data_IF_302971004511
#
_entry.id   IF_302971004511
#
_cell.length_a   1.000
_cell.length_b   1.000
_cell.length_c   1.000
_cell.angle_alpha   90.00
_cell.angle_beta   90.00
_cell.angle_gamma   90.00
#
_symmetry.space_group_name_H-M   'P 1'
#
loop_
_entity.id
_entity.type
_entity.pdbx_description
1 polymer ?
#
# COMPACT_ATOMS: atom_id res chain seq x y z
N UNK A 1 -37.36 4.62 -5.39
CA UNK A 1 -37.53 4.37 -6.68
C UNK A 1 -37.65 5.28 -7.68
N UNK A 2 -37.28 6.28 -8.51
CA UNK A 2 -37.67 7.25 -9.34
C UNK A 2 -37.87 7.29 -10.45
N UNK A 3 -38.51 7.80 -11.52
CA UNK A 3 -39.70 7.85 -12.60
C UNK A 3 -38.77 7.77 -13.86
N UNK A 4 -37.26 7.80 -13.34
CA UNK A 4 -36.20 7.41 -15.04
C UNK A 4 -35.24 6.41 -14.46
N UNK A 5 -35.31 5.27 -15.25
CA UNK A 5 -34.03 4.67 -15.13
C UNK A 5 -32.63 4.62 -15.28
N UNK A 6 -32.58 5.50 -14.52
CA UNK A 6 -30.58 5.88 -14.93
C UNK A 6 -30.66 4.96 -13.06
N UNK A 7 -29.88 3.94 -12.98
CA UNK A 7 -29.33 3.68 -12.23
C UNK A 7 -28.35 5.25 -11.11
N UNK A 8 -28.56 5.14 -10.41
CA UNK A 8 -27.83 6.68 -9.69
C UNK A 8 -26.08 6.56 -9.96
N UNK A 9 -25.57 6.28 -11.17
CA UNK A 9 -23.71 5.77 -10.97
C UNK A 9 -23.43 7.12 -10.47
N UNK A 10 -22.86 6.92 -9.48
CA UNK A 10 -22.01 7.61 -8.54
C UNK A 10 -21.32 8.44 -9.31
N UNK A 11 -21.24 9.42 -8.97
CA UNK A 11 -20.61 10.76 -9.53
C UNK A 11 -18.82 10.58 -9.19
N UNK A 12 -18.19 10.67 -10.40
CA UNK A 12 -16.88 10.70 -10.97
C UNK A 12 -16.32 11.03 -10.09
N UNK A 13 -16.30 12.34 -9.82
CA UNK A 13 -15.40 13.19 -8.39
C UNK A 13 -15.69 12.43 -7.33
N UNK A 14 -17.13 11.77 -6.89
CA UNK A 14 -17.02 11.04 -5.53
C UNK A 14 -16.33 9.66 -6.06
N UNK A 15 -16.67 9.17 -7.13
CA UNK A 15 -15.84 7.36 -6.78
C UNK A 15 -14.09 7.52 -7.24
N UNK A 16 -13.56 8.99 -7.20
CA UNK A 16 -12.35 9.14 -6.86
C UNK A 16 -11.74 9.59 -5.73
N UNK A 17 -12.98 10.37 -5.23
CA UNK A 17 -12.31 10.63 -3.61
C UNK A 17 -12.47 9.52 -2.78
N UNK A 18 -13.52 8.21 -2.59
CA UNK A 18 -13.95 7.36 -2.67
C UNK A 18 -12.41 6.37 -2.78
N UNK A 19 -12.31 6.24 -3.53
CA UNK A 19 -10.76 5.40 -4.61
C UNK A 19 -9.74 6.05 -3.64
N UNK A 20 -9.25 7.48 -3.46
CA UNK A 20 -8.09 7.93 -2.52
C UNK A 20 -8.35 8.05 -1.45
N UNK A 21 -9.32 7.74 -0.56
CA UNK A 21 -9.59 7.43 0.60
C UNK A 21 -9.12 5.84 1.11
N UNK A 22 -9.30 5.17 0.43
CA UNK A 22 -9.16 3.40 0.58
C UNK A 22 -7.25 3.84 0.02
N UNK A 23 -7.21 4.02 -0.87
CA UNK A 23 -5.65 4.15 -1.08
C UNK A 23 -5.06 4.66 -0.09
N UNK A 24 -5.38 5.78 0.62
CA UNK A 24 -4.98 6.54 2.11
C UNK A 24 -4.55 5.73 2.55
N UNK A 25 -5.83 4.97 3.50
CA UNK A 25 -6.42 3.95 4.55
C UNK A 25 -5.35 2.93 4.61
N UNK A 26 -5.00 2.17 3.31
CA UNK A 26 -4.19 1.24 2.86
C UNK A 26 -3.03 1.66 3.42
N UNK A 27 -2.21 2.81 3.00
CA UNK A 27 -0.73 3.54 3.32
C UNK A 27 -0.87 3.55 4.84
N UNK A 28 -1.84 3.93 5.61
CA UNK A 28 -1.68 4.39 6.81
C UNK A 28 -1.65 2.84 7.50
N UNK A 29 -1.91 1.75 6.80
CA UNK A 29 -1.63 0.19 7.15
C UNK A 29 -0.26 -0.20 7.11
N UNK A 30 0.60 0.05 6.15
CA UNK A 30 1.73 -0.10 6.22
C UNK A 30 2.53 0.62 6.55
N UNK A 31 2.42 2.03 7.38
CA UNK A 31 3.34 3.06 8.36
C UNK A 31 3.06 2.09 8.95
N UNK A 32 2.07 1.74 10.04
CA UNK A 32 1.66 0.82 11.29
C UNK A 32 2.83 -0.06 11.17
N UNK A 33 2.84 -1.30 10.66
CA UNK A 33 2.99 -2.27 10.03
C UNK A 33 4.85 -2.16 10.24
N UNK A 34 5.30 -0.66 9.37
CA UNK A 34 6.69 -0.77 9.15
C UNK A 34 7.24 -0.06 10.39
N UNK A 35 6.51 0.59 11.22
CA UNK A 35 6.88 0.71 12.62
C UNK A 35 6.74 -0.16 13.56
N UNK A 36 5.90 -1.12 13.73
CA UNK A 36 5.93 -2.40 14.30
C UNK A 36 7.08 -3.65 14.36
N UNK A 37 7.64 -3.86 13.24
CA UNK A 37 8.70 -4.30 12.25
C UNK A 37 10.15 -3.72 13.35
N UNK A 38 10.16 -2.60 13.24
CA UNK A 38 10.84 -1.33 13.25
C UNK A 38 11.53 -1.44 15.06
N UNK A 39 10.08 -1.58 15.58
CA UNK A 39 10.08 -1.75 17.02
C UNK A 39 11.11 -3.20 17.42
N UNK A 40 10.53 -4.74 16.84
CA UNK A 40 10.78 -5.35 17.13
C UNK A 40 12.46 -5.81 16.35
N UNK A 41 12.66 -5.23 15.42
CA UNK A 41 14.07 -5.24 14.84
C UNK A 41 15.31 -4.28 16.24
N UNK A 42 14.59 -3.20 16.77
CA UNK A 42 15.43 -3.25 18.03
C UNK A 42 15.10 -3.99 19.04
N UNK A 43 14.09 -4.69 19.68
CA UNK A 43 14.34 -5.60 20.44
C UNK A 43 15.63 -6.52 20.23
N UNK A 44 15.43 -7.47 18.92
CA UNK A 44 16.30 -8.15 18.34
C UNK A 44 17.87 -7.72 18.49
N UNK A 45 18.22 -6.93 17.93
CA UNK A 45 19.50 -5.67 18.23
C UNK A 45 19.50 -5.64 19.75
N UNK A 46 19.18 -5.58 20.43
CA UNK A 46 19.42 -5.20 22.03
C UNK A 46 19.83 -7.00 22.46
N UNK A 47 19.38 -7.96 22.32
CA UNK A 47 19.30 -9.48 22.49
C UNK A 47 20.41 -9.61 21.55
N UNK A 48 21.27 -9.75 20.94
CA UNK A 48 21.93 -9.43 19.64
C UNK A 48 23.34 -9.20 20.46
N UNK A 49 22.94 -8.35 20.85
CA UNK A 49 24.45 -7.40 21.69
C UNK A 49 24.73 -7.71 23.00
N UNK A 50 23.52 -8.28 23.53
CA UNK A 50 23.81 -9.32 25.23
C UNK A 50 23.96 -10.79 24.90
N UNK A 51 23.97 -11.06 24.03
CA UNK A 51 24.36 -12.61 23.38
C UNK A 51 26.05 -12.27 22.89
N UNK A 52 26.29 -11.26 22.40
CA UNK A 52 27.50 -11.05 21.82
C UNK A 52 28.44 -11.06 23.08
N UNK A 53 28.01 -10.24 23.87
CA UNK A 53 28.81 -10.39 25.46
C UNK A 53 28.55 -11.63 26.20
N UNK A 54 28.09 -12.60 25.98
CA UNK A 54 28.21 -13.87 26.45
C UNK A 54 28.88 -14.71 25.66
N UNK A 55 29.14 -14.30 24.46
CA UNK A 55 30.22 -15.57 23.58
C UNK A 55 29.53 -16.56 22.97
N UNK A 56 27.74 -16.37 22.67
CA UNK A 56 26.84 -17.20 22.06
C UNK A 56 27.26 -16.81 20.82
N UNK A 57 27.92 -17.73 20.18
CA UNK A 57 27.93 -17.43 18.37
C UNK A 57 26.93 -17.83 17.75
N UNK A 58 26.29 -19.15 17.58
CA UNK A 58 25.10 -19.08 17.28
C UNK A 58 23.91 -18.65 17.54
N UNK A 59 23.30 -18.32 18.31
CA UNK A 59 22.72 -16.91 18.91
C UNK A 59 22.68 -15.74 18.11
N UNK A 60 24.12 -15.21 18.20
CA UNK A 60 24.61 -14.21 17.44
C UNK A 60 23.93 -14.41 15.95
N UNK A 61 24.45 -15.72 15.43
CA UNK A 61 24.43 -15.75 13.69
C UNK A 61 22.55 -15.95 13.58
N UNK A 62 21.76 -16.50 14.32
CA UNK A 62 20.38 -16.62 14.40
C UNK A 62 20.02 -14.92 14.61
N UNK A 63 19.80 -14.21 15.92
CA UNK A 63 19.83 -13.14 15.61
C UNK A 63 19.98 -11.77 14.20
N UNK A 64 21.75 -11.94 13.99
CA UNK A 64 21.74 -11.31 13.14
C UNK A 64 20.88 -11.36 12.01
N UNK A 65 20.66 -13.13 11.20
CA UNK A 65 19.62 -13.19 10.12
C UNK A 65 18.27 -12.96 10.38
N UNK A 66 17.94 -12.81 11.28
CA UNK A 66 16.91 -12.30 11.66
C UNK A 66 16.27 -10.75 11.75
N UNK A 67 17.57 -9.90 12.15
CA UNK A 67 17.92 -8.14 11.75
C UNK A 67 17.83 -8.27 9.98
N UNK A 68 18.23 -8.89 9.47
CA UNK A 68 18.09 -9.00 8.05
C UNK A 68 16.75 -9.40 7.03
N UNK A 69 16.45 -10.12 8.03
CA UNK A 69 14.89 -10.55 7.41
C UNK A 69 14.11 -9.48 7.59
N UNK A 70 14.05 -8.96 8.77
CA UNK A 70 13.20 -7.72 9.00
C UNK A 70 13.74 -6.42 8.29
N UNK A 71 14.50 -6.21 8.08
CA UNK A 71 14.92 -5.21 6.78
C UNK A 71 14.51 -5.33 5.32
N UNK A 72 14.98 -6.56 5.21
CA UNK A 72 13.97 -7.19 3.97
C UNK A 72 12.19 -6.49 3.69
N UNK A 73 11.88 -7.01 4.87
CA UNK A 73 10.49 -6.75 4.73
C UNK A 73 9.91 -5.08 4.89
N UNK A 74 10.96 -4.43 5.58
CA UNK A 74 10.62 -3.21 5.54
C UNK A 74 11.02 -2.79 4.41
N UNK A 75 11.95 -2.79 3.47
CA UNK A 75 12.10 -2.78 2.01
C UNK A 75 10.90 -3.04 1.29
N UNK A 76 10.53 -4.23 1.08
CA UNK A 76 9.66 -4.78 0.38
C UNK A 76 7.83 -3.60 0.40
N UNK A 77 7.90 -3.24 2.24
CA UNK A 77 6.66 -2.69 2.72
C UNK A 77 6.97 -1.03 1.67
N UNK A 78 8.07 -0.55 1.65
CA UNK A 78 8.58 0.62 1.04
C UNK A 78 8.30 0.76 -0.45
N UNK A 79 8.49 -0.26 -0.74
CA UNK A 79 8.09 -0.23 -2.36
C UNK A 79 6.85 -0.43 -2.81
N UNK A 80 5.83 -1.06 -1.96
CA UNK A 80 4.34 -1.29 -2.04
C UNK A 80 3.83 0.18 -1.34
N UNK A 81 4.33 1.14 -0.82
CA UNK A 81 3.94 2.31 -0.08
C UNK A 81 4.33 3.18 -1.03
N UNK A 82 5.17 2.79 -2.41
CA UNK A 82 5.67 3.63 -3.30
C UNK A 82 4.62 3.72 -4.70
N UNK A 83 4.47 2.54 -4.99
CA UNK A 83 3.35 2.08 -5.87
C UNK A 83 1.76 2.98 -5.45
N UNK A 84 1.28 2.53 -4.15
CA UNK A 84 0.18 3.14 -3.41
C UNK A 84 0.16 5.08 -3.69
N UNK A 85 1.61 5.73 -4.09
CA UNK A 85 1.46 6.64 -3.41
C UNK A 85 1.90 7.19 -5.42
N UNK A 86 2.20 6.84 -6.20
CA UNK A 86 1.85 6.47 -7.49
C UNK A 86 0.38 6.84 -8.29
N UNK A 87 -0.63 5.92 -7.07
CA UNK A 87 -1.78 5.39 -7.72
C UNK A 87 -2.16 6.68 -7.41
N UNK A 88 -2.14 7.04 -5.93
CA UNK A 88 -2.59 8.51 -5.21
C UNK A 88 -2.62 9.76 -6.20
N UNK A 89 -1.22 9.99 -6.60
CA UNK A 89 -1.01 11.17 -7.48
C UNK A 89 -1.66 10.93 -8.74
N UNK A 90 -1.69 9.47 -9.51
CA UNK A 90 -2.54 9.61 -10.99
C UNK A 90 -4.52 9.63 -10.25
N UNK A 91 -4.65 9.94 -9.04
CA UNK A 91 -6.25 9.95 -8.56
C UNK A 91 -6.36 11.20 -8.57
N UNK A 92 -5.45 11.98 -8.49
CA UNK A 92 -5.22 13.18 -8.08
C UNK A 92 -5.44 13.71 -9.63
N UNK A 93 -4.81 13.48 -10.78
CA UNK A 93 -4.47 13.88 -11.92
C UNK A 93 -5.62 13.37 -12.81
N UNK A 94 -6.37 12.22 -12.32
CA UNK A 94 -8.02 12.21 -12.68
C UNK A 94 -9.20 13.12 -12.24
N UNK A 95 -8.56 13.27 -11.33
CA UNK A 95 -9.45 14.47 -10.89
C UNK A 95 -9.60 15.79 -11.54
N UNK A 96 -8.63 16.25 -11.66
CA UNK A 96 -7.84 17.56 -12.87
C UNK A 96 -8.39 17.22 -14.04
N UNK A 97 -8.55 16.37 -14.54
CA UNK A 97 -8.72 15.84 -15.87
C UNK A 97 -10.37 15.75 -15.81
N UNK A 98 -11.18 14.93 -14.60
CA UNK A 98 -12.51 15.61 -14.90
C UNK A 98 -12.96 16.92 -14.46
N UNK A 99 -12.21 17.67 -14.29
CA UNK A 99 -12.68 19.33 -14.00
C UNK A 99 -12.72 20.04 -15.63
N UNK A 100 -11.54 19.73 -16.51
CA UNK A 100 -11.40 20.21 -17.35
C UNK A 100 -11.65 19.41 -19.04
N UNK A 101 -12.33 18.03 -18.63
CA UNK A 101 -12.59 17.83 -19.68
C UNK A 101 -14.24 16.94 -19.74
N UNK A 102 -14.53 16.75 -18.31
CA UNK A 102 -15.77 16.25 -17.72
C UNK A 102 -15.53 14.79 -17.43
N UNK A 103 -14.73 13.88 -18.15
CA UNK A 103 -14.93 12.62 -18.11
C UNK A 103 -13.29 12.17 -17.31
N UNK A 104 -13.64 10.70 -17.02
CA UNK A 104 -12.69 9.67 -16.26
C UNK A 104 -11.62 9.52 -17.56
N UNK A 105 -10.47 9.44 -17.51
CA UNK A 105 -9.46 8.69 -18.45
C UNK A 105 -8.68 7.14 -18.14
N UNK A 106 -9.15 5.90 -19.00
CA UNK A 106 -8.56 4.93 -18.71
C UNK A 106 -6.93 5.17 -18.48
N UNK A 107 -6.10 5.07 -17.30
CA UNK A 107 -4.93 5.33 -16.81
C UNK A 107 -3.56 3.81 -16.91
N UNK A 108 -3.33 3.03 -17.89
CA UNK A 108 -2.63 2.73 -17.84
C UNK A 108 -1.47 2.44 -16.88
N UNK A 109 -0.82 3.48 -16.29
CA UNK A 109 0.16 3.74 -15.04
C UNK A 109 -0.45 3.06 -13.88
N UNK A 110 -2.07 3.39 -14.04
CA UNK A 110 -2.80 3.09 -12.47
C UNK A 110 -2.99 1.70 -12.32
N UNK A 111 -3.17 0.55 -13.57
CA UNK A 111 -3.72 -0.33 -13.83
C UNK A 111 -1.96 -0.96 -13.20
N UNK A 112 -1.00 -0.64 -14.03
CA UNK A 112 0.10 -1.40 -14.21
C UNK A 112 0.64 -1.34 -12.21
N UNK A 113 0.65 -0.08 -11.59
CA UNK A 113 1.03 0.41 -10.48
C UNK A 113 -0.39 -0.16 -9.45
N UNK A 114 -1.35 -1.07 -9.50
CA UNK A 114 -2.25 -1.71 -9.34
C UNK A 114 -1.65 -2.81 -8.75
N UNK A 115 -1.83 -3.41 -10.27
CA UNK A 115 -1.10 -5.11 -9.90
C UNK A 115 0.49 -5.28 -9.78
N UNK A 116 1.21 -4.88 -9.04
CA UNK A 116 2.17 -4.53 -8.54
C UNK A 116 1.77 -4.92 -6.95
N UNK A 117 0.69 -3.90 -6.74
CA UNK A 117 0.24 -4.61 -5.57
C UNK A 117 -0.92 -5.60 -5.01
N UNK A 118 -1.31 -5.65 -6.26
CA UNK A 118 -2.15 -7.18 -5.90
C UNK A 118 -1.17 -8.40 -5.17
N UNK A 119 0.16 -8.17 -5.65
CA UNK A 119 1.40 -9.02 -4.80
C UNK A 119 1.58 -9.19 -3.98
N UNK A 120 0.95 -7.88 -2.54
CA UNK A 120 1.62 -6.97 -1.38
C UNK A 120 0.07 -8.22 -0.76
N UNK A 121 0.18 -9.31 0.22
CA UNK A 121 -0.99 -9.51 0.67
C UNK A 121 -1.86 -8.96 1.63
N UNK A 122 -1.02 -7.55 2.26
CA UNK A 122 -1.74 -6.85 3.37
C UNK A 122 -3.02 -6.07 2.05
N UNK A 123 -2.53 -5.07 1.07
CA UNK A 123 -3.64 -4.42 0.15
C UNK A 123 -3.68 -5.33 -0.86
N UNK A 124 -3.46 -7.01 -1.05
CA UNK A 124 -4.53 -7.28 -2.36
C UNK A 124 -5.90 -7.44 -2.65
N UNK A 125 -6.54 -7.87 -1.01
CA UNK A 125 -7.85 -7.42 -1.20
C UNK A 125 -8.50 -6.00 -1.87
N UNK A 126 -7.97 -5.12 -0.95
CA UNK A 126 -8.51 -3.99 -1.41
C UNK A 126 -7.85 -3.09 -2.38
N UNK A 127 -6.99 -3.37 -3.49
CA UNK A 127 -6.12 -3.00 -4.62
C UNK A 127 -7.21 -4.51 -5.61
N UNK A 128 -7.48 -5.99 -5.43
CA UNK A 128 -7.90 -5.78 -6.57
C UNK A 128 -9.87 -5.62 -6.59
N UNK A 129 -10.30 -5.28 -5.32
CA UNK A 129 -11.34 -4.42 -5.63
C UNK A 129 -11.73 -3.01 -6.22
N UNK A 130 -10.89 -2.19 -5.76
CA UNK A 130 -10.35 -1.07 -6.70
C UNK A 130 -10.11 -1.01 -8.14
N UNK A 131 -9.46 -1.89 -8.50
CA UNK A 131 -9.52 -2.50 -9.83
C UNK A 131 -10.54 -2.75 -10.73
N UNK A 132 -11.43 -3.54 -9.72
CA UNK A 132 -12.83 -4.08 -10.69
C UNK A 132 -13.32 -2.72 -10.42
N UNK A 133 -13.88 -2.16 -9.27
CA UNK A 133 -13.99 -0.66 -9.65
C UNK A 133 -13.73 0.56 -10.86
N UNK A 134 -12.52 0.22 -10.72
CA UNK A 134 -11.96 1.49 -12.01
C UNK A 134 -12.22 0.91 -13.32
N UNK A 135 -12.47 -0.46 -13.31
CA UNK A 135 -12.01 -0.81 -15.25
C UNK A 135 -14.11 -1.58 -15.69
N UNK A 136 -14.94 -0.95 -14.65
CA UNK A 136 -16.41 -0.58 -15.06
C UNK A 136 -16.41 0.98 -15.32
#
# INVERSE_FOLDING_TARGET
MGLFGKTQEKNPKDMVNEWSQKIRKEGYQLDRQIRAIQREEEKVKRSLKDAAKKGDKDVCTILAKEVIRARKAITKIHTSKAHLNSIQLQMKNQLATLRVAGSLQKSTEVMQAMQSLVRVPEVAATMRDLSREMMR
#
